data_IF_311198872885
#
_entry.id   IF_311198872885
#
_cell.length_a   1.000
_cell.length_b   1.000
_cell.length_c   1.000
_cell.angle_alpha   90.00
_cell.angle_beta   90.00
_cell.angle_gamma   90.00
#
_symmetry.space_group_name_H-M   'P 1'
#
loop_
_entity.id
_entity.type
_entity.pdbx_description
1 polymer ?
#
# COMPACT_ATOMS: atom_id res chain seq x y z
N UNK A 1 -0.41 -1.37 22.09
CA UNK A 1 0.43 -1.22 21.11
C UNK A 1 1.77 -0.58 21.35
N UNK A 2 2.98 -0.61 21.85
CA UNK A 2 4.25 0.27 21.93
C UNK A 2 5.13 0.42 20.99
N UNK A 3 4.08 1.52 20.08
CA UNK A 3 5.16 1.53 18.44
C UNK A 3 5.87 3.05 18.71
N UNK A 4 7.33 2.95 18.44
CA UNK A 4 8.44 3.70 18.68
C UNK A 4 9.15 4.23 17.17
N UNK A 5 8.85 5.34 16.63
CA UNK A 5 9.97 5.97 15.40
C UNK A 5 11.36 6.00 16.07
N UNK A 6 12.12 5.26 15.18
CA UNK A 6 13.48 5.68 15.52
C UNK A 6 13.92 5.84 14.29
N UNK A 7 14.97 7.17 14.64
CA UNK A 7 15.08 8.01 13.10
C UNK A 7 16.45 8.85 13.89
N UNK A 8 17.40 8.07 13.49
CA UNK A 8 18.77 8.67 13.13
C UNK A 8 19.33 9.40 12.33
N UNK A 9 19.75 10.80 12.08
CA UNK A 9 20.32 11.47 10.90
C UNK A 9 21.09 10.74 10.02
N UNK A 10 21.00 9.35 10.38
CA UNK A 10 22.43 8.58 9.43
C UNK A 10 21.83 6.92 9.65
N UNK A 11 20.27 6.88 9.89
CA UNK A 11 19.94 5.31 9.85
C UNK A 11 18.48 5.74 8.70
N UNK A 12 18.82 4.25 8.00
CA UNK A 12 17.37 4.08 7.19
C UNK A 12 16.65 4.35 8.34
N UNK A 13 15.09 4.72 8.18
CA UNK A 13 13.52 5.16 8.93
C UNK A 13 13.69 3.63 9.43
N UNK A 14 13.50 3.46 10.96
CA UNK A 14 13.12 2.14 11.98
C UNK A 14 11.87 2.74 12.52
N UNK A 15 11.46 1.91 12.88
CA UNK A 15 10.57 0.98 13.92
C UNK A 15 10.83 0.19 14.97
N UNK A 16 10.98 0.29 16.26
CA UNK A 16 10.46 -0.17 17.09
C UNK A 16 9.17 -0.59 18.08
N UNK A 17 9.43 -1.60 18.70
CA UNK A 17 8.30 -2.10 19.35
C UNK A 17 8.62 -3.34 20.27
N UNK A 18 7.95 -3.25 21.44
CA UNK A 18 7.76 -4.56 23.12
C UNK A 18 6.39 -5.22 22.45
N UNK A 19 6.74 -6.34 22.24
CA UNK A 19 5.27 -7.58 22.07
C UNK A 19 5.89 -8.91 22.98
N UNK A 20 4.90 -9.20 23.48
CA UNK A 20 5.34 -10.18 24.42
C UNK A 20 6.41 -10.21 25.43
N UNK A 21 7.18 -9.16 26.03
CA UNK A 21 8.52 -8.92 26.15
C UNK A 21 9.12 -9.24 25.14
N UNK A 22 9.41 -9.27 24.22
CA UNK A 22 10.03 -9.43 22.94
C UNK A 22 9.91 -7.94 22.42
N UNK A 23 11.60 -7.55 22.26
CA UNK A 23 11.75 -6.35 21.59
C UNK A 23 11.51 -6.41 19.94
N UNK A 24 11.06 -5.89 19.57
CA UNK A 24 10.95 -5.71 17.61
C UNK A 24 11.71 -4.48 17.06
N UNK A 25 12.83 -4.73 16.47
CA UNK A 25 13.27 -3.49 15.78
C UNK A 25 13.14 -4.12 14.26
N UNK A 26 12.73 -2.84 13.23
CA UNK A 26 12.16 -3.11 11.69
C UNK A 26 12.78 -1.61 11.23
N UNK A 27 13.56 -2.12 10.14
CA UNK A 27 13.90 -1.08 9.19
C UNK A 27 13.70 -1.89 7.78
N UNK A 28 13.25 -1.16 6.31
CA UNK A 28 13.18 -1.58 5.41
C UNK A 28 13.54 -3.26 4.91
N UNK A 29 15.24 -2.90 5.51
CA UNK A 29 15.92 -4.33 4.80
C UNK A 29 15.46 -5.57 5.82
N UNK A 30 15.23 -5.32 6.94
CA UNK A 30 14.27 -6.66 7.78
C UNK A 30 13.35 -6.85 7.48
N UNK A 31 12.36 -5.67 7.12
CA UNK A 31 11.33 -6.07 5.93
C UNK A 31 11.36 -7.07 4.83
N UNK A 32 12.37 -6.50 3.91
CA UNK A 32 12.84 -7.56 3.04
C UNK A 32 13.52 -8.26 2.83
N UNK A 33 14.05 -8.45 4.17
CA UNK A 33 14.83 -10.30 4.44
C UNK A 33 13.33 -11.01 5.22
N UNK A 34 12.65 -10.60 5.76
CA UNK A 34 11.85 -11.44 6.55
C UNK A 34 10.61 -11.83 5.38
N UNK A 35 10.48 -11.24 4.68
CA UNK A 35 9.40 -11.32 3.22
C UNK A 35 9.91 -11.95 2.04
N UNK A 36 11.32 -11.97 2.05
CA UNK A 36 11.74 -12.62 0.75
C UNK A 36 11.40 -11.32 -0.52
N UNK A 37 11.81 -10.39 -0.41
CA UNK A 37 11.29 -9.26 -1.70
C UNK A 37 12.38 -8.80 -1.51
N UNK A 38 12.88 -8.04 -3.02
CA UNK A 38 13.46 -6.77 -2.97
C UNK A 38 13.63 -5.35 -2.18
N UNK A 39 14.72 -4.70 -2.12
CA UNK A 39 14.74 -3.94 -1.36
C UNK A 39 15.47 -2.83 -2.26
N UNK A 40 14.82 -2.24 -3.04
CA UNK A 40 15.95 -1.78 -4.57
C UNK A 40 14.29 -0.68 -5.16
N UNK A 41 14.95 0.23 -6.15
CA UNK A 41 13.82 1.08 -6.62
C UNK A 41 13.64 2.59 -5.78
N UNK A 42 12.47 2.95 -6.46
CA UNK A 42 12.28 4.45 -5.98
C UNK A 42 11.97 4.26 -4.19
N UNK A 43 13.11 5.24 -3.36
CA UNK A 43 12.53 5.20 -2.14
C UNK A 43 11.87 6.88 -1.58
N UNK A 44 10.60 7.00 -2.51
CA UNK A 44 9.86 7.90 -1.96
C UNK A 44 8.41 7.65 -1.43
N UNK A 45 8.11 7.99 -0.87
CA UNK A 45 6.66 8.61 -0.26
C UNK A 45 5.90 9.82 0.29
N UNK A 46 5.16 10.50 -0.31
CA UNK A 46 4.23 11.31 -0.08
C UNK A 46 2.61 11.57 -0.02
N UNK A 47 2.50 12.63 0.98
CA UNK A 47 1.07 12.02 1.56
C UNK A 47 -0.09 13.42 0.46
N UNK A 48 0.52 14.36 0.57
CA UNK A 48 -0.17 15.27 0.03
C UNK A 48 0.37 15.72 -1.41
N UNK A 49 1.12 16.00 -1.33
CA UNK A 49 1.89 16.10 -2.87
C UNK A 49 2.33 15.45 -3.69
N UNK A 50 2.62 15.33 -5.22
CA UNK A 50 2.96 14.11 -6.10
C UNK A 50 4.16 14.11 -5.57
N UNK A 51 4.88 12.47 -5.42
CA UNK A 51 6.29 12.24 -5.47
C UNK A 51 7.63 13.03 -6.53
N UNK A 52 8.41 13.62 -6.29
CA UNK A 52 9.70 14.46 -6.53
C UNK A 52 10.33 13.07 -6.70
N UNK A 53 10.40 12.74 -8.14
CA UNK A 53 11.37 11.87 -8.43
C UNK A 53 11.67 11.82 -9.73
N UNK A 54 13.17 11.37 -10.44
CA UNK A 54 13.32 11.78 -11.20
C UNK A 54 13.00 10.94 -12.47
N UNK A 55 12.24 11.32 -13.46
CA UNK A 55 12.12 10.90 -14.77
C UNK A 55 10.16 10.79 -14.26
N UNK A 56 9.65 11.11 -13.09
CA UNK A 56 8.52 11.11 -13.16
C UNK A 56 7.82 12.26 -13.29
N UNK A 57 7.06 12.68 -13.84
CA UNK A 57 5.82 13.68 -13.88
C UNK A 57 4.35 13.66 -13.73
N UNK A 58 3.28 14.25 -13.32
CA UNK A 58 1.82 14.13 -13.03
C UNK A 58 1.43 13.82 -14.37
N UNK A 59 1.47 14.29 -15.27
CA UNK A 59 0.45 13.84 -16.43
C UNK A 59 0.86 12.63 -17.06
N UNK A 60 2.27 12.20 -16.87
CA UNK A 60 2.85 10.65 -17.49
C UNK A 60 1.72 9.56 -16.52
N UNK A 61 0.90 9.59 -15.59
CA UNK A 61 -0.30 9.06 -15.23
C UNK A 61 -1.41 9.32 -15.75
N UNK A 62 -1.43 10.90 -15.39
CA UNK A 62 -2.97 10.92 -16.14
C UNK A 62 -3.34 10.87 -17.25
N UNK A 63 -2.02 11.30 -18.14
CA UNK A 63 -2.90 10.78 -19.85
C UNK A 63 -3.00 9.16 -20.00
N UNK A 64 -2.65 8.71 -19.06
CA UNK A 64 -2.74 7.22 -18.86
C UNK A 64 -4.31 6.56 -18.51
N UNK A 65 -4.51 7.28 -17.44
CA UNK A 65 -5.90 6.94 -16.33
C UNK A 65 -7.04 8.22 -17.25
N UNK A 66 -6.80 8.85 -17.92
CA UNK A 66 -7.73 9.94 -18.05
C UNK A 66 -7.48 10.35 -19.73
N UNK A 67 -7.40 9.16 -20.47
CA UNK A 67 -6.79 9.55 -21.79
C UNK A 67 -7.92 10.14 -22.80
N UNK A 68 -8.81 10.67 -22.68
CA UNK A 68 -9.85 11.33 -23.56
C UNK A 68 -10.20 12.60 -22.84
N UNK A 69 -9.74 13.13 -21.30
CA UNK A 69 -10.37 14.41 -20.51
C UNK A 69 -9.84 15.84 -20.95
N UNK A 70 -10.02 16.55 -21.77
CA UNK A 70 -9.36 17.53 -21.67
C UNK A 70 -8.84 18.51 -20.61
N UNK A 71 -9.61 18.21 -19.65
CA UNK A 71 -8.83 19.06 -18.23
C UNK A 71 -8.02 18.45 -17.36
N UNK A 72 -7.28 16.81 -18.03
CA UNK A 72 -6.29 16.60 -17.03
C UNK A 72 -5.27 17.77 -16.70
N UNK A 73 -4.80 17.78 -15.31
CA UNK A 73 -3.89 18.60 -15.01
C UNK A 73 -3.57 17.86 -13.25
N UNK A 74 -2.06 18.71 -13.17
CA UNK A 74 -1.93 17.64 -11.68
C UNK A 74 -2.51 17.90 -10.27
N UNK A 75 -3.12 19.09 -10.65
CA UNK A 75 -3.98 19.63 -9.31
C UNK A 75 -5.20 18.89 -9.46
N UNK A 76 -6.17 18.70 -10.43
CA UNK A 76 -7.15 17.86 -10.04
C UNK A 76 -7.66 16.41 -8.91
N UNK A 77 -8.87 16.59 -9.14
CA UNK A 77 -9.44 15.58 -8.44
C UNK A 77 -9.35 14.23 -9.07
N UNK A 78 -8.85 13.09 -8.40
CA UNK A 78 -8.72 12.13 -8.95
C UNK A 78 -9.63 10.87 -8.50
N UNK A 79 -10.49 10.79 -9.38
CA UNK A 79 -12.11 9.98 -9.40
C UNK A 79 -11.88 8.64 -10.01
N UNK A 80 -12.57 7.71 -9.37
CA UNK A 80 -12.09 5.82 -9.93
C UNK A 80 -13.62 6.18 -10.62
N UNK A 81 -14.54 6.40 -10.64
CA UNK A 81 -15.36 6.56 -11.87
C UNK A 81 -14.90 6.74 -13.37
N UNK A 82 -14.05 7.68 -13.48
CA UNK A 82 -13.27 7.54 -15.02
C UNK A 82 -12.55 7.05 -15.14
N UNK A 83 -12.20 5.55 -14.08
CA UNK A 83 -11.04 4.97 -14.70
C UNK A 83 -11.61 3.58 -15.56
N UNK A 84 -11.01 3.23 -16.30
CA UNK A 84 -11.23 1.65 -17.09
C UNK A 84 -10.85 0.44 -15.75
N UNK A 85 -11.70 -0.31 -16.23
CA UNK A 85 -12.16 -1.63 -15.26
C UNK A 85 -10.88 -1.89 -14.65
N UNK A 86 -9.53 -2.17 -15.78
CA UNK A 86 -8.67 -2.68 -15.18
C UNK A 86 -7.92 -1.95 -14.38
N UNK A 87 -7.60 0.15 -14.57
CA UNK A 87 -7.48 0.58 -13.68
C UNK A 87 -7.69 0.55 -12.23
N UNK A 88 -9.21 0.34 -12.45
CA UNK A 88 -10.01 -0.04 -11.23
C UNK A 88 -9.38 -0.74 -9.96
N UNK A 89 -9.36 -2.32 -11.37
CA UNK A 89 -8.68 -3.43 -10.30
C UNK A 89 -7.06 -3.08 -9.71
N UNK A 90 -6.80 -2.34 -10.50
CA UNK A 90 -4.88 -2.13 -10.21
C UNK A 90 -5.24 -1.04 -8.63
N UNK A 91 -6.03 0.13 -8.66
CA UNK A 91 -6.33 0.81 -7.76
C UNK A 91 -6.89 0.13 -6.12
N UNK A 92 -7.49 -0.70 -6.40
CA UNK A 92 -8.22 -1.76 -5.60
C UNK A 92 -7.67 -2.62 -5.10
N UNK A 93 -6.12 -3.28 -5.62
CA UNK A 93 -5.18 -3.84 -5.27
C UNK A 93 -4.01 -3.16 -4.12
N UNK A 94 -3.95 -2.12 -5.08
CA UNK A 94 -2.96 -1.10 -4.22
C UNK A 94 -3.83 -0.39 -2.70
N UNK A 95 -4.91 -0.67 -2.79
CA UNK A 95 -5.18 0.55 -1.43
C UNK A 95 -5.86 -0.67 -0.23
N UNK A 96 -5.72 -1.81 -1.18
CA UNK A 96 -5.81 -2.91 0.13
C UNK A 96 -4.64 -4.16 0.28
N UNK A 97 -3.93 -4.03 -0.39
CA UNK A 97 -2.41 -4.73 -0.48
C UNK A 97 -1.01 -4.01 0.09
N UNK A 98 -1.02 -2.57 -0.80
CA UNK A 98 0.38 -1.92 -1.09
C UNK A 98 0.26 -0.75 -0.33
N UNK A 99 -0.80 0.11 -0.30
CA UNK A 99 -1.32 1.64 0.93
C UNK A 99 -2.59 1.08 1.76
N UNK A 100 -2.44 -0.08 2.51
CA UNK A 100 -4.17 0.00 2.92
C UNK A 100 -4.61 1.33 3.74
N UNK A 101 -5.61 1.67 2.80
CA UNK A 101 -6.28 3.22 3.75
C UNK A 101 -7.44 3.08 4.14
N UNK A 102 -8.04 3.33 5.34
CA UNK A 102 -9.11 3.50 5.83
C UNK A 102 -10.06 4.63 5.57
N UNK A 103 -11.13 4.65 4.89
CA UNK A 103 -11.95 5.39 4.23
C UNK A 103 -12.73 4.62 3.05
N UNK A 104 -13.18 5.96 2.41
CA UNK A 104 -13.95 5.65 1.14
C UNK A 104 -13.08 5.59 -0.34
N UNK A 105 -13.13 4.34 -0.83
CA UNK A 105 -12.98 4.12 -2.18
C UNK A 105 -13.29 4.83 -3.51
N UNK A 106 -13.61 6.55 -3.56
CA UNK A 106 -14.18 6.99 -4.52
C UNK A 106 -13.27 7.48 -5.13
N UNK A 107 -11.93 8.26 -4.48
CA UNK A 107 -11.08 9.29 -4.99
C UNK A 107 -9.55 8.47 -4.82
N UNK A 108 -8.75 8.92 -5.34
CA UNK A 108 -7.23 7.79 -5.78
C UNK A 108 -6.08 9.26 -5.26
N UNK A 109 -6.06 9.11 -3.98
CA UNK A 109 -4.40 9.66 -3.45
C UNK A 109 -3.59 10.07 -4.96
N UNK A 110 -2.58 11.23 -4.67
CA UNK A 110 -1.47 11.41 -5.60
C UNK A 110 -0.47 10.09 -5.41
N UNK A 111 -0.26 9.21 -3.88
CA UNK A 111 0.64 8.32 -4.00
C UNK A 111 -0.10 6.99 -4.42
N UNK A 112 -0.71 7.15 -4.67
CA UNK A 112 -1.84 5.58 -5.16
C UNK A 112 -1.79 6.23 -6.91
N UNK A 113 -1.96 7.00 -7.12
CA UNK A 113 -1.83 7.15 -8.96
C UNK A 113 0.16 7.31 -8.66
N UNK A 114 0.97 7.53 -8.19
CA UNK A 114 1.68 7.12 -8.56
C UNK A 114 2.22 5.91 -8.52
N UNK A 115 2.13 5.06 -7.54
CA UNK A 115 2.27 3.70 -7.33
C UNK A 115 1.50 2.69 -9.15
N UNK A 116 0.46 3.27 -8.65
CA UNK A 116 -0.22 2.89 -10.46
C UNK A 116 0.74 3.12 -11.32
N UNK A 117 1.74 4.36 -11.67
CA UNK A 117 2.06 5.03 -12.62
C UNK A 117 3.50 3.93 -12.17
N UNK A 118 4.07 3.59 -11.65
CA UNK A 118 4.83 2.41 -10.91
C UNK A 118 4.73 0.91 -11.79
N UNK A 119 3.27 0.70 -11.22
CA UNK A 119 3.14 -0.56 -11.95
C UNK A 119 3.23 -0.83 -13.54
N UNK A 120 2.49 0.42 -14.22
CA UNK A 120 1.85 0.02 -15.41
C UNK A 120 3.04 0.76 -16.18
N UNK A 121 4.22 1.10 -15.77
CA UNK A 121 5.23 1.62 -16.14
C UNK A 121 6.47 1.27 -16.16
N UNK A 122 6.33 -0.35 -15.55
CA UNK A 122 7.47 -1.48 -14.78
C UNK A 122 8.57 -0.79 -14.04
N UNK A 123 8.68 0.57 -13.20
CA UNK A 123 9.14 1.10 -12.65
C UNK A 123 9.37 0.43 -11.04
N UNK A 124 10.57 -0.38 -10.79
CA UNK A 124 10.56 -0.52 -9.44
C UNK A 124 10.67 0.42 -8.53
N UNK A 125 9.74 0.19 -7.16
CA UNK A 125 9.31 0.79 -6.06
C UNK A 125 9.67 0.09 -4.41
N UNK A 126 10.47 0.63 -3.60
CA UNK A 126 10.92 -0.03 -2.26
C UNK A 126 9.07 -0.44 -1.60
N UNK A 127 9.17 -1.58 -1.80
CA UNK A 127 7.62 -1.89 -1.11
C UNK A 127 7.49 -2.19 0.33
N UNK A 128 8.91 -2.40 1.22
CA UNK A 128 9.23 -2.71 2.38
C UNK A 128 9.52 -1.06 3.00
N UNK A 129 9.66 -0.35 1.80
CA UNK A 129 9.43 1.18 2.72
C UNK A 129 8.32 1.67 2.74
N UNK A 130 7.48 1.66 2.10
CA UNK A 130 6.17 1.94 1.66
C UNK A 130 4.93 1.55 2.74
N UNK A 131 5.75 -0.25 3.78
CA UNK A 131 4.91 -0.72 4.34
C UNK A 131 5.04 -0.07 5.93
N UNK A 132 6.28 0.45 5.74
CA UNK A 132 7.13 0.70 7.35
C UNK A 132 6.16 2.41 7.31
N UNK A 133 5.95 3.17 6.36
CA UNK A 133 5.96 4.26 6.08
C UNK A 133 3.81 4.53 6.34
N UNK A 134 3.45 3.64 6.09
CA UNK A 134 1.95 3.33 6.25
C UNK A 134 1.74 2.68 7.30
N UNK A 135 2.64 1.77 8.10
CA UNK A 135 2.59 1.62 9.83
C UNK A 135 2.78 2.65 10.21
N UNK A 136 3.50 3.25 10.44
CA UNK A 136 3.95 4.71 10.99
C UNK A 136 2.55 5.81 10.84
N UNK A 137 1.80 6.01 9.73
CA UNK A 137 0.63 6.77 9.36
C UNK A 137 -0.26 6.23 10.32
N UNK A 138 -0.80 4.62 10.12
CA UNK A 138 -1.70 4.29 11.02
C UNK A 138 -1.50 4.06 12.31
N UNK A 139 -0.23 4.33 12.97
CA UNK A 139 -0.41 4.48 14.07
C UNK A 139 -0.29 6.38 14.69
N UNK A 140 0.07 7.31 14.05
CA UNK A 140 0.18 8.61 13.98
C UNK A 140 -1.20 8.70 14.06
N UNK A 141 -2.44 8.48 12.38
CA UNK A 141 -3.42 8.47 13.07
C UNK A 141 -4.42 7.76 14.35
N UNK A 142 -3.69 7.40 15.43
CA UNK A 142 -4.18 6.61 16.45
C UNK A 142 -5.32 5.38 15.55
N UNK A 143 -5.27 4.85 14.88
CA UNK A 143 -6.20 3.66 14.35
C UNK A 143 -5.88 2.44 15.29
N UNK A 144 -7.15 1.98 15.42
CA UNK A 144 -7.12 0.50 16.59
C UNK A 144 -6.21 -0.11 15.71
N UNK A 145 -6.07 -0.52 14.76
CA UNK A 145 -5.63 -1.50 14.24
C UNK A 145 -4.63 -1.56 13.27
N UNK A 146 -2.91 -1.85 13.45
CA UNK A 146 -1.74 -1.40 12.34
C UNK A 146 -2.28 -2.23 10.82
N UNK A 147 -2.02 -1.53 9.54
CA UNK A 147 -2.27 -2.33 9.09
C UNK A 147 -0.97 -3.81 8.28
N UNK A 148 -1.44 -4.46 7.51
CA UNK A 148 -0.36 -6.14 7.11
C UNK A 148 -0.71 -6.78 8.23
N UNK A 149 -1.69 -7.24 8.52
CA UNK A 149 -1.76 -8.06 9.89
C UNK A 149 -1.12 -9.64 9.61
N UNK A 150 -1.33 -9.88 8.42
CA UNK A 150 -0.83 -11.65 7.78
C UNK A 150 1.15 -11.36 7.87
N UNK A 151 1.75 -9.67 7.48
CA UNK A 151 2.90 -9.52 7.25
C UNK A 151 3.38 -9.52 8.86
N UNK A 152 3.15 -8.67 9.96
CA UNK A 152 3.00 -8.54 11.24
C UNK A 152 3.55 -10.39 11.56
N UNK A 153 2.46 -11.03 11.36
CA UNK A 153 2.43 -12.61 11.96
C UNK A 153 3.95 -13.05 11.27
N UNK A 154 4.19 -13.00 10.10
CA UNK A 154 5.51 -12.77 9.75
C UNK A 154 6.73 -12.50 10.40
N UNK A 155 6.50 -11.51 11.15
CA UNK A 155 7.64 -10.42 11.64
C UNK A 155 7.47 -11.06 12.64
N UNK A 156 6.61 -11.52 14.07
CA UNK A 156 6.18 -11.85 14.92
C UNK A 156 7.32 -13.20 15.33
N UNK A 157 6.83 -14.02 14.31
CA UNK A 157 7.76 -15.11 13.95
C UNK A 157 8.97 -15.07 14.18
N UNK A 158 9.32 -14.43 13.45
CA UNK A 158 10.75 -13.73 13.04
C UNK A 158 12.08 -13.34 14.32
N UNK A 159 11.08 -12.73 14.89
CA UNK A 159 11.35 -11.76 16.29
C UNK A 159 11.10 -13.27 17.88
N UNK A 160 10.73 -14.60 17.35
CA UNK A 160 10.42 -15.49 18.28
C UNK A 160 9.33 -15.08 19.22
N UNK A 161 8.25 -14.07 19.12
CA UNK A 161 7.28 -13.69 19.69
C UNK A 161 6.47 -15.05 19.91
N UNK A 162 6.21 -15.71 20.92
CA UNK A 162 4.90 -16.82 20.92
C UNK A 162 3.79 -16.43 20.48
N UNK A 163 3.10 -17.07 19.67
CA UNK A 163 1.80 -16.74 19.02
C UNK A 163 0.50 -17.90 19.87
N UNK A 164 1.09 -18.99 20.43
CA UNK A 164 0.45 -19.60 21.04
C UNK A 164 -0.70 -19.22 21.92
N UNK A 165 -1.94 -19.87 21.35
CA UNK A 165 -3.24 -19.33 22.40
C UNK A 165 -4.05 -17.70 21.18
N UNK A 166 -3.02 -17.57 20.06
CA UNK A 166 -3.94 -16.40 19.54
C UNK A 166 -4.59 -16.96 18.69
N UNK A 167 -5.89 -16.29 18.85
CA UNK A 167 -6.61 -16.63 17.55
C UNK A 167 -6.69 -16.42 16.05
N UNK A 168 -6.60 -17.00 15.12
CA UNK A 168 -6.29 -16.65 13.80
C UNK A 168 -7.66 -16.07 13.17
N UNK A 169 -7.29 -14.76 12.28
CA UNK A 169 -8.35 -14.48 11.21
C UNK A 169 -8.41 -15.42 10.42
N UNK A 170 -9.70 -16.29 9.87
CA UNK A 170 -10.39 -16.88 8.74
C UNK A 170 -10.49 -16.09 7.98
N UNK A 171 -9.96 -16.34 6.19
CA UNK A 171 -10.66 -15.75 5.24
C UNK A 171 -12.09 -15.63 5.40
N UNK A 172 -12.99 -14.96 4.85
CA UNK A 172 -14.42 -14.73 5.21
C UNK A 172 -14.51 -14.50 3.15
N UNK A 173 -15.94 -14.94 3.03
CA UNK A 173 -16.35 -14.67 1.60
C UNK A 173 -16.11 -13.14 0.84
N UNK A 174 -16.20 -11.83 1.80
CA UNK A 174 -16.39 -10.80 1.96
C UNK A 174 -14.51 -10.40 1.39
N UNK A 175 -13.32 -11.09 1.77
CA UNK A 175 -12.04 -10.89 1.48
C UNK A 175 -11.46 -11.50 0.41
N UNK A 176 -12.83 -12.01 -0.95
CA UNK A 176 -12.57 -12.60 -1.98
C UNK A 176 -13.25 -11.51 -2.74
N UNK A 177 -12.78 -11.68 -4.28
CA UNK A 177 -13.85 -11.12 -5.28
C UNK A 177 -14.83 -12.32 -5.48
N UNK A 178 -16.07 -11.45 -5.14
CA UNK A 178 -16.99 -12.41 -5.72
C UNK A 178 -17.85 -11.78 -6.94
N UNK A 179 -19.30 -12.44 -7.49
CA UNK A 179 -19.67 -11.30 -8.39
C UNK A 179 -20.37 -9.74 -8.43
N UNK A 180 -20.76 -10.13 -6.87
CA UNK A 180 -21.34 -8.71 -6.30
C UNK A 180 -20.02 -7.35 -6.50
N UNK A 181 -18.27 -8.00 -6.34
CA UNK A 181 -17.26 -7.04 -6.19
C UNK A 181 -17.24 -6.46 -7.33
N UNK A 182 -16.92 -7.88 -8.35
CA UNK A 182 -16.75 -7.79 -9.72
C UNK A 182 -17.74 -6.42 -10.55
N UNK A 183 -18.68 -7.07 -10.40
CA UNK A 183 -20.28 -6.20 -10.60
C UNK A 183 -19.76 -4.36 -10.73
N UNK A 184 -19.47 -4.41 -9.65
CA UNK A 184 -19.23 -3.04 -8.82
C UNK A 184 -18.16 -2.37 -9.26
N UNK A 185 -16.85 -3.04 -9.99
CA UNK A 185 -15.88 -2.82 -10.62
C UNK A 185 -16.40 -2.27 -11.85
N UNK A 186 -17.72 -3.17 -12.55
CA UNK A 186 -18.05 -2.77 -13.60
C UNK A 186 -17.13 -3.83 -14.49
N UNK A 187 -16.80 -5.11 -13.96
CA UNK A 187 -16.24 -5.70 -14.68
C UNK A 187 -17.69 -7.16 -15.31
N UNK A 188 -17.59 -6.78 -16.62
CA UNK A 188 -18.83 -7.65 -17.40
C UNK A 188 -18.51 -9.11 -17.89
N UNK A 189 -18.55 -10.41 -17.15
CA UNK A 189 -18.49 -11.52 -17.68
C UNK A 189 -18.52 -11.37 -19.40
N UNK A 190 -17.58 -12.23 -20.13
CA UNK A 190 -17.54 -12.19 -21.50
C UNK A 190 -17.83 -13.47 -21.54
N UNK A 191 -19.40 -13.93 -22.07
CA UNK A 191 -19.80 -14.90 -22.24
C UNK A 191 -18.12 -15.71 -23.21
N UNK A 192 -18.01 -17.16 -22.79
CA UNK A 192 -16.89 -17.56 -23.66
C UNK A 192 -17.64 -17.95 -24.86
N UNK A 193 -16.86 -17.69 -26.06
CA UNK A 193 -16.78 -18.39 -27.55
C UNK A 193 -16.25 -19.72 -27.11
#
# INVERSE_FOLDING_TARGET
>A
MNLRIVSSPHEEFALSSIVKGQIIFLNARIIALILHIPHNGLNTFEYKKWPEVKGFHPNNILSILYPNDPNIHPNMALCINKLSVDHRLLHHLIVHQFLPTGGGYAKLTRMQAFLMWCIISKIEFCYPLLMLHTMVCAFSQKKSVLPFGCILTKIFRYHDVRLEGEIGTKLKKEDTYNKSTLNRMGWKKQDGN
#
